data_IF_635711935948
#
_entry.id   IF_635711935948
#
_cell.length_a   1.000
_cell.length_b   1.000
_cell.length_c   1.000
_cell.angle_alpha   90.00
_cell.angle_beta   90.00
_cell.angle_gamma   90.00
#
_symmetry.space_group_name_H-M   'P 1'
#
loop_
_entity.id
_entity.type
_entity.pdbx_description
1 polymer ?
#
# COMPACT_ATOMS: atom_id res chain seq x y z
N UNK A 1 -6.99 -9.64 -2.69
CA UNK A 1 -8.12 -9.08 -1.99
C UNK A 1 -7.69 -10.22 -0.51
N UNK A 2 -7.37 -9.31 0.29
CA UNK A 2 -7.21 -10.84 1.23
C UNK A 2 -8.52 -11.46 2.35
N UNK A 3 -8.14 -11.96 3.00
CA UNK A 3 -8.79 -12.99 4.18
C UNK A 3 -10.34 -12.04 4.44
N UNK A 4 -9.63 -10.79 4.74
CA UNK A 4 -10.68 -9.48 5.87
C UNK A 4 -11.04 -9.08 4.52
N UNK A 5 -11.30 -9.20 3.16
CA UNK A 5 -12.06 -8.39 1.91
C UNK A 5 -11.44 -7.06 1.93
N UNK A 6 -9.94 -6.80 2.01
CA UNK A 6 -9.00 -5.64 1.77
C UNK A 6 -8.20 -5.86 0.51
N UNK A 7 -7.78 -4.92 -0.22
CA UNK A 7 -7.06 -4.30 -1.34
C UNK A 7 -6.33 -4.10 -1.47
N UNK A 8 -5.29 -3.84 -1.13
CA UNK A 8 -3.69 -3.22 -1.59
C UNK A 8 -3.44 -2.51 -2.55
N UNK A 9 -3.37 -1.73 -2.74
CA UNK A 9 -2.55 -0.93 -4.15
C UNK A 9 -1.65 -0.59 -4.32
N UNK A 10 -1.02 -0.47 -4.87
CA UNK A 10 0.64 0.08 -5.02
C UNK A 10 0.56 1.32 -6.22
N UNK A 11 0.50 2.43 -5.55
CA UNK A 11 0.55 3.20 -6.70
C UNK A 11 2.27 4.05 -7.25
N UNK A 12 2.64 3.56 -8.05
CA UNK A 12 4.18 4.01 -8.52
C UNK A 12 4.73 5.57 -8.60
N UNK A 13 3.59 6.20 -9.15
CA UNK A 13 3.39 7.40 -9.68
C UNK A 13 3.66 8.46 -8.12
N UNK A 14 2.57 7.55 -7.31
CA UNK A 14 2.33 8.96 -6.46
C UNK A 14 3.20 8.24 -5.00
N UNK A 15 3.97 7.32 -5.02
CA UNK A 15 5.00 6.96 -4.10
C UNK A 15 4.46 6.29 -2.66
N UNK A 16 3.08 5.76 -2.99
CA UNK A 16 2.30 5.33 -1.46
C UNK A 16 1.39 3.77 -2.08
N UNK A 17 1.05 3.36 -0.93
CA UNK A 17 0.28 1.98 -0.72
C UNK A 17 -0.69 2.10 0.15
N UNK A 18 -1.85 1.78 -0.80
CA UNK A 18 -3.63 1.93 -0.16
C UNK A 18 -3.65 0.64 0.35
N UNK A 19 -4.50 0.58 1.39
CA UNK A 19 -5.69 -0.19 1.31
C UNK A 19 -7.17 -0.06 1.14
N UNK A 20 -7.40 -0.80 0.06
CA UNK A 20 -9.15 -0.62 0.11
C UNK A 20 -10.24 -1.58 1.09
N UNK A 21 -11.18 -0.95 1.67
CA UNK A 21 -12.59 -2.28 2.14
C UNK A 21 -13.01 -2.30 0.63
N UNK A 22 -14.07 -3.57 0.76
CA UNK A 22 -15.01 -3.85 -0.54
C UNK A 22 -15.65 -2.56 -0.20
N UNK A 23 -16.14 -1.79 -1.05
CA UNK A 23 -17.14 -0.42 -1.57
C UNK A 23 -16.23 1.08 -0.63
N UNK A 24 -15.52 1.00 -0.15
CA UNK A 24 -14.63 2.14 0.36
C UNK A 24 -14.22 2.80 -0.68
N UNK A 25 -14.27 4.23 -1.07
CA UNK A 25 -14.17 5.14 -2.37
C UNK A 25 -12.38 6.07 -1.90
N UNK A 26 -12.13 6.13 -0.28
CA UNK A 26 -11.16 7.00 -0.16
C UNK A 26 -10.25 5.79 0.80
N UNK A 27 -9.54 5.06 -0.17
CA UNK A 27 -8.92 4.04 0.61
C UNK A 27 -7.54 4.52 1.50
N UNK A 28 -7.21 3.98 3.02
CA UNK A 28 -6.16 3.99 3.64
C UNK A 28 -5.20 4.19 3.18
N UNK A 29 -4.32 5.61 3.26
CA UNK A 29 -2.51 5.14 3.28
C UNK A 29 -2.27 4.36 4.49
N UNK A 30 -1.26 2.83 3.72
CA UNK A 30 -0.50 2.28 5.03
C UNK A 30 0.93 2.30 4.68
N UNK A 31 1.45 2.97 3.51
CA UNK A 31 3.18 2.98 3.48
C UNK A 31 3.23 4.09 2.86
N UNK A 32 4.37 4.90 2.96
CA UNK A 32 4.71 5.79 1.41
C UNK A 32 4.44 7.19 1.94
N UNK A 33 3.43 8.12 0.80
CA UNK A 33 2.89 9.32 1.05
C UNK A 33 3.76 10.26 1.10
N UNK A 34 5.33 10.38 1.30
CA UNK A 34 6.15 11.78 1.60
C UNK A 34 6.91 11.58 0.55
N UNK A 35 6.55 11.13 -1.00
CA UNK A 35 7.39 11.24 -2.26
C UNK A 35 8.33 10.26 -2.27
N UNK A 36 9.12 10.38 -3.09
CA UNK A 36 10.34 9.28 -3.84
C UNK A 36 11.04 9.65 -3.43
N UNK A 37 12.01 8.78 -2.21
CA UNK A 37 13.31 8.72 -1.75
C UNK A 37 13.97 7.40 -0.72
N UNK A 38 14.57 7.76 0.40
CA UNK A 38 15.18 6.73 1.05
C UNK A 38 15.47 6.88 2.37
N UNK A 39 14.45 7.60 2.91
CA UNK A 39 13.97 7.73 3.98
C UNK A 39 12.78 7.22 4.66
N UNK A 40 12.74 6.79 6.32
CA UNK A 40 12.13 5.11 6.27
C UNK A 40 10.50 5.79 6.14
N UNK A 41 10.42 6.84 5.85
CA UNK A 41 8.73 7.12 5.62
C UNK A 41 8.32 7.49 4.05
N UNK A 42 9.03 6.94 3.55
CA UNK A 42 8.99 7.55 1.65
C UNK A 42 9.15 5.63 0.53
N UNK A 43 8.96 5.94 -0.59
CA UNK A 43 8.60 4.57 -0.91
C UNK A 43 9.08 5.12 -2.21
N UNK A 44 9.95 4.70 -3.27
CA UNK A 44 10.44 4.85 -4.33
C UNK A 44 9.70 3.73 -5.31
N UNK A 45 8.73 4.25 -6.82
CA UNK A 45 8.51 3.83 -7.28
C UNK A 45 8.21 2.17 -6.94
N UNK A 46 7.28 2.22 -5.59
CA UNK A 46 6.54 0.92 -5.80
C UNK A 46 5.52 -0.13 -6.64
N UNK A 47 6.03 -1.35 -6.77
CA UNK A 47 5.45 -1.85 -7.82
C UNK A 47 4.94 -3.43 -7.38
N UNK A 48 5.22 -3.79 -6.88
CA UNK A 48 5.32 -5.51 -6.33
C UNK A 48 5.25 -5.76 -5.02
N UNK A 49 3.74 -5.96 -5.12
CA UNK A 49 2.89 -6.03 -3.27
C UNK A 49 3.24 -7.93 -3.13
N UNK A 50 3.49 -8.21 -2.01
CA UNK A 50 3.28 -9.78 -1.88
C UNK A 50 2.86 -9.83 0.47
N UNK A 51 1.78 -10.46 0.40
CA UNK A 51 1.86 -10.83 1.64
C UNK A 51 2.18 -12.08 2.27
N UNK A 52 3.08 -11.69 3.58
CA UNK A 52 3.18 -13.24 3.70
C UNK A 52 1.81 -13.99 4.51
N UNK A 53 1.59 -14.96 4.45
CA UNK A 53 0.79 -15.82 5.44
C UNK A 53 0.37 -15.66 6.82
N UNK A 54 1.42 -14.75 7.18
CA UNK A 54 1.48 -14.14 8.77
C UNK A 54 0.41 -13.17 8.38
N UNK A 55 0.25 -12.52 7.77
CA UNK A 55 -0.38 -10.93 7.64
C UNK A 55 0.88 -10.36 7.94
N UNK A 56 1.79 -10.46 8.44
CA UNK A 56 2.86 -9.78 8.42
C UNK A 56 3.34 -8.39 7.25
N UNK A 57 3.23 -7.07 7.83
CA UNK A 57 3.55 -6.76 6.61
C UNK A 57 5.10 -6.18 7.04
#
# INVERSE_FOLDING_TARGET
MDEQRYLYVSDGAKHEVRRYQLGEKNGTLVAGGNGGGADLNQLNFPTYLFFDRDHSV
#
